data_IF_485454051173
#
_entry.id   IF_485454051173
#
_cell.length_a   1.000
_cell.length_b   1.000
_cell.length_c   1.000
_cell.angle_alpha   90.00
_cell.angle_beta   90.00
_cell.angle_gamma   90.00
#
_symmetry.space_group_name_H-M   'P 1'
#
loop_
_entity.id
_entity.type
_entity.pdbx_description
1 polymer ?
#
# COMPACT_ATOMS: atom_id res chain seq x y z
N UNK A 1 -19.53 14.07 -2.17
CA UNK A 1 -18.72 12.49 -2.30
C UNK A 1 -17.52 12.93 -1.53
N UNK A 2 -17.42 11.47 -0.40
CA UNK A 2 -16.70 12.19 0.89
C UNK A 2 -15.61 11.11 0.72
N UNK A 3 -14.29 11.27 1.43
CA UNK A 3 -13.28 10.56 2.14
C UNK A 3 -12.73 10.73 2.82
N UNK A 4 -12.15 10.07 3.72
CA UNK A 4 -11.84 9.69 5.55
C UNK A 4 -10.83 9.00 5.17
N UNK A 5 -9.73 8.83 6.14
CA UNK A 5 -8.65 8.00 6.38
C UNK A 5 -8.78 6.24 6.43
N UNK A 6 -9.88 6.10 6.19
CA UNK A 6 -10.38 4.59 6.30
C UNK A 6 -11.35 4.51 5.29
N UNK A 7 -11.72 5.00 4.62
CA UNK A 7 -12.62 4.77 3.63
C UNK A 7 -12.96 6.30 2.45
N UNK A 8 -14.03 5.52 2.03
CA UNK A 8 -14.70 6.81 0.88
C UNK A 8 -16.11 6.68 0.59
N UNK A 9 -16.54 7.26 -0.11
CA UNK A 9 -18.19 7.15 0.05
C UNK A 9 -18.37 8.24 -1.52
N UNK A 10 -18.99 7.34 -2.41
CA UNK A 10 -19.00 7.75 -4.36
C UNK A 10 -20.33 7.45 -4.48
N UNK A 11 -20.32 7.91 -5.86
CA UNK A 11 -21.99 7.79 -6.48
C UNK A 11 -21.64 7.35 -8.03
N UNK A 12 -22.45 5.95 -8.35
CA UNK A 12 -22.25 6.30 -9.80
C UNK A 12 -23.31 5.63 -10.06
N UNK A 13 -23.89 5.67 -11.51
CA UNK A 13 -24.87 4.84 -12.19
C UNK A 13 -25.15 3.19 -12.20
N UNK A 14 -23.80 2.78 -12.75
CA UNK A 14 -23.49 1.82 -12.93
C UNK A 14 -23.72 0.65 -11.80
N UNK A 15 -24.41 -0.34 -11.17
CA UNK A 15 -23.92 -1.40 -10.39
C UNK A 15 -23.10 -1.93 -10.05
N UNK A 16 -22.37 -2.03 -8.81
CA UNK A 16 -21.37 -2.61 -8.50
C UNK A 16 -21.87 -4.25 -7.59
N UNK A 17 -22.10 -5.11 -8.28
CA UNK A 17 -21.99 -6.52 -7.55
C UNK A 17 -20.92 -6.97 -6.28
N UNK A 18 -20.14 -6.73 -6.70
CA UNK A 18 -18.80 -7.12 -6.26
C UNK A 18 -18.66 -6.30 -4.42
N UNK A 19 -18.59 -7.52 -3.64
CA UNK A 19 -18.23 -6.88 -2.05
C UNK A 19 -16.81 -6.20 -1.72
N UNK A 20 -16.03 -6.54 -2.66
CA UNK A 20 -14.60 -5.79 -2.85
C UNK A 20 -13.89 -5.69 -3.86
N UNK A 21 -13.99 -4.34 -4.67
CA UNK A 21 -13.37 -3.86 -5.72
C UNK A 21 -12.67 -3.13 -6.19
N UNK A 22 -11.88 -3.01 -7.13
CA UNK A 22 -10.51 -1.91 -6.97
C UNK A 22 -11.11 -0.44 -7.78
N UNK A 23 -10.49 1.01 -7.11
CA UNK A 23 -10.91 2.04 -7.81
C UNK A 23 -9.54 2.27 -8.40
N UNK A 24 -9.78 3.41 -9.35
CA UNK A 24 -8.73 4.26 -9.12
C UNK A 24 -8.93 6.12 -8.43
N UNK A 25 -8.72 6.36 -7.51
CA UNK A 25 -9.19 8.03 -7.33
C UNK A 25 -8.64 9.11 -7.53
N UNK A 26 -8.67 10.11 -8.19
CA UNK A 26 -8.13 11.24 -8.22
C UNK A 26 -8.23 11.73 -7.13
N UNK A 27 -7.17 11.93 -6.35
CA UNK A 27 -6.97 12.87 -4.99
C UNK A 27 -5.98 14.13 -5.24
N UNK A 28 -6.35 15.74 -5.92
CA UNK A 28 -5.55 16.56 -6.10
C UNK A 28 -5.14 16.17 -7.99
N UNK A 29 -3.95 16.36 -7.96
CA UNK A 29 -3.28 15.63 -9.09
C UNK A 29 -2.79 14.35 -9.10
N UNK A 30 -2.94 13.37 -8.25
CA UNK A 30 -2.68 12.38 -7.66
C UNK A 30 -3.78 11.19 -8.20
N UNK A 31 -3.10 9.88 -9.08
CA UNK A 31 -4.45 9.14 -9.21
C UNK A 31 -3.70 8.13 -8.43
N UNK A 32 -4.88 7.30 -7.33
CA UNK A 32 -4.47 6.65 -6.09
C UNK A 32 -5.16 4.92 -6.53
N UNK A 33 -4.63 3.88 -6.81
CA UNK A 33 -5.23 2.96 -7.11
C UNK A 33 -5.88 2.13 -5.43
N UNK A 34 -6.51 1.94 -5.72
CA UNK A 34 -7.31 1.54 -3.99
C UNK A 34 -8.41 0.15 -4.09
N UNK A 35 -8.23 -1.16 -3.44
CA UNK A 35 -9.24 -2.01 -3.21
C UNK A 35 -10.19 -1.55 -2.00
N UNK A 36 -11.26 -1.53 -2.44
CA UNK A 36 -12.62 -1.11 -1.57
C UNK A 36 -12.99 -2.53 -1.04
N UNK A 37 -13.68 -2.33 -0.13
CA UNK A 37 -14.62 -3.09 0.51
C UNK A 37 -16.15 -2.71 0.75
N UNK A 38 -16.95 -2.66 0.16
CA UNK A 38 -18.49 -2.08 0.14
C UNK A 38 -19.19 -2.79 1.97
N UNK A 39 -19.26 -1.14 2.75
CA UNK A 39 -19.60 -1.81 3.78
C UNK A 39 -21.39 -1.30 3.39
N UNK A 40 -22.23 -0.60 3.16
CA UNK A 40 -22.91 -0.24 2.45
C UNK A 40 -23.34 0.24 1.00
N UNK A 41 -24.64 -0.05 0.35
CA UNK A 41 -25.39 0.57 -0.43
C UNK A 41 -26.61 1.10 0.05
N UNK A 42 -26.50 1.80 -0.77
CA UNK A 42 -27.97 2.88 -0.88
C UNK A 42 -27.83 3.55 -2.15
N UNK A 43 -29.42 4.40 -2.19
CA UNK A 43 -29.41 4.90 -3.75
C UNK A 43 -29.68 6.99 -3.51
N UNK A 44 -29.34 7.20 -4.32
CA UNK A 44 -29.83 8.81 -4.13
C UNK A 44 -30.15 9.06 -5.32
N UNK A 45 -31.34 10.06 -5.40
CA UNK A 45 -32.29 10.96 -6.57
C UNK A 45 -31.01 12.11 -6.86
N UNK A 46 -30.64 12.11 -8.48
CA UNK A 46 -29.57 13.00 -8.34
C UNK A 46 -30.27 13.11 -9.93
N UNK A 47 -30.62 14.75 -10.67
CA UNK A 47 -31.11 14.95 -12.08
C UNK A 47 -32.14 14.10 -12.86
N UNK A 48 -32.89 13.83 -12.15
CA UNK A 48 -34.49 13.21 -12.03
C UNK A 48 -33.97 11.53 -12.67
N UNK A 49 -32.96 11.04 -12.03
CA UNK A 49 -31.93 9.86 -12.15
C UNK A 49 -31.95 9.21 -10.79
N UNK A 50 -31.84 7.80 -10.59
CA UNK A 50 -31.28 7.24 -9.76
C UNK A 50 -30.25 6.54 -9.56
N UNK A 51 -29.00 6.96 -8.77
CA UNK A 51 -27.72 6.75 -8.55
C UNK A 51 -27.30 6.20 -7.30
N UNK A 52 -26.67 4.85 -7.66
CA UNK A 52 -26.59 3.97 -6.90
C UNK A 52 -25.00 4.89 -6.06
N UNK A 53 -25.16 4.41 -4.30
CA UNK A 53 -24.43 5.05 -3.28
C UNK A 53 -23.89 4.05 -2.78
N UNK A 54 -22.24 4.15 -2.62
CA UNK A 54 -21.45 3.25 -2.06
C UNK A 54 -20.77 3.86 -1.06
N UNK A 55 -20.60 3.19 0.18
CA UNK A 55 -19.79 3.56 1.48
C UNK A 55 -19.02 2.27 1.13
N UNK A 56 -17.66 2.80 1.59
CA UNK A 56 -16.62 1.81 1.12
C UNK A 56 -15.36 2.09 2.15
N UNK A 57 -15.14 1.19 3.05
CA UNK A 57 -13.41 0.65 3.47
C UNK A 57 -12.80 0.36 2.59
N UNK A 58 -11.12 1.16 2.84
CA UNK A 58 -10.36 0.73 1.98
C UNK A 58 -9.74 -0.76 2.71
N UNK A 59 -9.65 -1.62 1.64
CA UNK A 59 -9.02 -3.31 2.12
C UNK A 59 -7.49 -2.84 1.39
N UNK A 60 -7.29 -2.11 0.60
CA UNK A 60 -6.19 -2.42 0.44
C UNK A 60 -5.45 -0.72 -0.34
N UNK A 61 -4.68 -0.26 -0.04
CA UNK A 61 -3.85 1.30 -0.24
C UNK A 61 -2.47 1.21 0.05
N UNK A 62 -1.63 1.56 -1.14
CA UNK A 62 -0.14 2.13 -0.97
C UNK A 62 -0.58 2.81 0.35
N UNK A 63 0.73 2.95 0.90
CA UNK A 63 0.85 3.11 2.65
C UNK A 63 1.23 5.00 1.83
N UNK A 64 2.18 5.70 0.59
CA UNK A 64 2.16 6.78 0.27
C UNK A 64 0.71 7.31 -0.43
N UNK A 65 -0.12 6.19 -0.81
CA UNK A 65 -1.63 6.86 -0.89
C UNK A 65 -2.46 7.16 0.03
N UNK A 66 -2.55 6.87 1.06
CA UNK A 66 -3.01 6.91 2.01
C UNK A 66 -2.58 7.27 2.59
N UNK A 67 -1.53 8.16 3.09
CA UNK A 67 -0.82 8.78 3.27
C UNK A 67 -1.14 10.62 2.89
N UNK A 68 -1.36 10.65 1.52
CA UNK A 68 -2.01 11.73 0.72
C UNK A 68 -3.59 11.99 1.04
N UNK A 69 -4.19 10.97 1.37
CA UNK A 69 -5.34 10.80 1.52
C UNK A 69 -5.53 11.30 3.04
N UNK A 70 -4.36 10.85 4.15
CA UNK A 70 -4.27 11.61 5.56
C UNK A 70 -4.47 12.93 5.52
N UNK A 71 -3.25 13.02 4.75
CA UNK A 71 -2.75 14.83 4.68
C UNK A 71 -4.06 15.74 4.03
N UNK A 72 -4.58 15.18 3.24
CA UNK A 72 -5.98 15.54 2.79
C UNK A 72 -6.90 15.83 3.14
N UNK A 73 -6.94 14.79 4.22
CA UNK A 73 -8.30 15.19 5.56
C UNK A 73 -8.22 15.85 6.60
N UNK A 74 -7.14 15.83 6.86
CA UNK A 74 -6.74 16.30 8.08
C UNK A 74 -5.61 17.57 7.72
N UNK A 75 -5.97 18.04 6.68
CA UNK A 75 -5.25 19.77 5.93
C UNK A 75 -4.28 19.71 6.04
N UNK A 76 -3.22 18.82 6.29
CA UNK A 76 -1.73 19.12 6.38
C UNK A 76 -0.89 19.12 4.76
N UNK A 77 0.51 19.97 5.00
CA UNK A 77 0.67 20.47 3.65
C UNK A 77 1.98 19.11 3.66
N UNK A 78 1.74 19.07 2.08
CA UNK A 78 2.66 18.16 1.42
C UNK A 78 3.89 18.52 1.92
N UNK A 79 5.09 17.41 2.58
CA UNK A 79 5.81 17.58 3.21
C UNK A 79 7.39 18.03 1.98
N UNK A 80 8.04 19.04 1.98
CA UNK A 80 8.88 20.26 0.76
C UNK A 80 9.61 18.57 0.93
N UNK A 81 9.78 18.23 0.03
CA UNK A 81 10.52 16.63 -0.44
C UNK A 81 11.72 16.28 0.21
N UNK A 82 11.25 14.60 1.33
CA UNK A 82 11.91 14.30 2.40
C UNK A 82 12.95 13.81 1.75
N UNK A 83 13.15 13.41 0.19
CA UNK A 83 14.46 12.65 -0.52
C UNK A 83 15.84 13.33 0.40
N UNK A 84 15.71 14.42 1.12
CA UNK A 84 16.89 14.53 1.91
C UNK A 84 17.00 13.64 3.25
N UNK A 85 18.26 13.15 3.12
CA UNK A 85 18.77 11.94 3.91
C UNK A 85 19.06 12.45 5.61
N UNK A 86 18.88 13.55 6.17
CA UNK A 86 18.91 14.40 7.46
C UNK A 86 18.28 13.73 8.31
N UNK A 87 17.19 13.30 8.50
CA UNK A 87 16.49 12.67 9.66
C UNK A 87 15.82 11.50 10.10
N UNK A 88 16.87 10.26 9.87
CA UNK A 88 16.35 9.27 10.53
C UNK A 88 15.80 8.91 12.38
N UNK A 89 15.85 10.08 12.46
CA UNK A 89 15.56 9.81 14.33
C UNK A 89 13.74 9.91 14.18
N UNK A 90 12.99 10.39 13.44
CA UNK A 90 11.63 10.62 13.84
C UNK A 90 10.62 9.58 12.87
N UNK A 91 11.34 8.20 12.85
CA UNK A 91 10.45 7.34 11.72
C UNK A 91 10.28 6.51 12.90
N UNK A 92 8.71 6.38 13.01
CA UNK A 92 7.97 5.28 13.79
C UNK A 92 7.84 3.79 13.07
N UNK A 93 7.44 3.09 13.60
CA UNK A 93 8.10 1.45 13.15
C UNK A 93 7.25 1.25 11.69
N UNK A 94 5.87 1.64 11.66
CA UNK A 94 5.45 1.46 10.33
C UNK A 94 6.19 2.07 8.71
N UNK A 95 7.21 3.01 9.21
CA UNK A 95 8.39 3.77 7.91
C UNK A 95 9.02 3.20 7.45
N UNK A 96 9.40 2.03 7.58
CA UNK A 96 10.43 0.75 7.10
C UNK A 96 10.57 0.91 5.46
N UNK A 97 8.94 0.90 5.17
CA UNK A 97 8.64 0.92 3.43
C UNK A 97 9.49 2.11 2.97
N UNK A 98 9.49 3.47 3.48
CA UNK A 98 9.41 4.77 3.28
C UNK A 98 10.86 4.84 2.97
N UNK A 99 11.57 3.87 3.51
CA UNK A 99 13.19 4.38 3.88
C UNK A 99 14.03 3.62 2.62
N UNK A 100 13.29 2.51 2.43
CA UNK A 100 13.80 1.89 0.72
C UNK A 100 13.79 2.41 0.04
N UNK A 101 15.06 2.72 -0.99
CA UNK A 101 14.80 3.18 -2.63
C UNK A 101 14.20 2.14 -3.48
N UNK A 102 13.03 2.59 -4.47
CA UNK A 102 12.44 1.92 -5.11
C UNK A 102 13.14 1.15 -6.03
N UNK A 103 14.14 0.92 -6.02
CA UNK A 103 14.65 0.27 -6.45
C UNK A 103 15.12 -1.13 -5.90
N UNK A 104 15.22 -1.17 -4.38
CA UNK A 104 15.12 -1.92 -3.07
C UNK A 104 13.45 -2.78 -3.49
N UNK A 105 12.88 -2.19 -2.96
CA UNK A 105 11.55 -2.61 -2.87
C UNK A 105 10.99 -3.30 -4.22
N UNK A 106 11.52 -3.42 -5.50
CA UNK A 106 11.32 -4.23 -6.76
C UNK A 106 12.19 -5.26 -6.65
N UNK A 107 13.31 -5.21 -6.24
CA UNK A 107 13.89 -6.41 -6.22
C UNK A 107 13.71 -7.07 -4.51
N UNK A 108 12.98 -6.94 -3.60
CA UNK A 108 12.10 -7.77 -2.90
C UNK A 108 11.12 -8.19 -3.11
N UNK A 109 10.14 -7.35 -4.00
CA UNK A 109 8.88 -7.84 -4.55
C UNK A 109 9.63 -9.00 -5.77
N UNK A 110 9.99 -8.44 -6.18
CA UNK A 110 10.65 -10.08 -7.36
C UNK A 110 11.08 -11.02 -6.39
N UNK A 111 11.89 -11.15 -5.23
CA UNK A 111 12.12 -12.03 -5.10
C UNK A 111 11.03 -12.99 -4.21
N UNK A 112 9.99 -12.23 -3.54
CA UNK A 112 8.71 -12.64 -3.07
C UNK A 112 7.91 -13.42 -4.14
N UNK A 113 7.75 -12.93 -5.01
CA UNK A 113 7.13 -13.44 -6.76
C UNK A 113 7.57 -14.76 -6.73
N UNK A 114 9.23 -14.65 -6.88
CA UNK A 114 9.69 -15.80 -7.08
C UNK A 114 10.08 -16.82 -6.72
N UNK A 115 9.73 -17.18 -4.85
CA UNK A 115 9.40 -17.40 -4.28
C UNK A 115 7.89 -17.92 -3.60
N UNK A 116 7.04 -17.57 -4.74
CA UNK A 116 5.42 -17.82 -4.22
C UNK A 116 5.24 -17.48 -3.32
N UNK A 117 5.70 -16.33 -2.37
CA UNK A 117 4.94 -15.87 -1.31
C UNK A 117 4.26 -14.27 -1.81
N UNK A 118 4.03 -13.92 -2.99
CA UNK A 118 3.58 -12.87 -3.22
C UNK A 118 3.31 -13.41 -5.21
N UNK A 119 1.16 -12.70 -4.82
CA UNK A 119 1.42 -13.11 -6.59
C UNK A 119 2.33 -11.67 -7.51
N UNK A 120 2.37 -11.91 -8.49
CA UNK A 120 3.07 -10.76 -9.62
C UNK A 120 1.91 -9.89 -9.19
N UNK A 121 2.01 -8.43 -9.13
CA UNK A 121 1.65 -7.42 -9.02
C UNK A 121 1.08 -7.18 -10.70
N UNK A 122 -0.33 -7.05 -10.67
CA UNK A 122 -0.34 -6.54 -12.32
C UNK A 122 0.14 -4.94 -12.57
N UNK A 123 0.14 -4.32 -13.84
CA UNK A 123 0.72 -3.20 -13.65
C UNK A 123 -0.22 -2.01 -13.03
N UNK A 124 -0.03 -1.06 -12.58
CA UNK A 124 -0.47 -0.36 -11.36
C UNK A 124 -1.28 -1.27 -10.11
N UNK A 125 -1.11 -2.20 -9.64
CA UNK A 125 -1.84 -2.81 -8.91
C UNK A 125 -0.31 -2.38 -7.58
N UNK A 126 -1.00 -1.89 -6.50
CA UNK A 126 0.19 -2.16 -5.36
C UNK A 126 0.03 -3.47 -4.46
N UNK A 127 1.22 -4.01 -4.80
CA UNK A 127 1.19 -5.47 -3.85
C UNK A 127 1.23 -5.71 -2.09
N UNK A 128 0.54 -6.62 -2.14
CA UNK A 128 0.02 -6.69 -0.83
C UNK A 128 1.25 -7.29 0.03
N UNK A 129 2.29 -6.37 0.09
CA UNK A 129 3.10 -6.25 1.45
C UNK A 129 3.07 -5.30 2.39
N UNK A 130 3.47 -5.70 3.52
CA UNK A 130 3.76 -4.51 4.51
C UNK A 130 5.57 -5.20 5.10
N UNK A 131 6.40 -3.71 5.10
CA UNK A 131 7.37 -4.03 5.34
C UNK A 131 7.77 -3.46 6.71
N UNK A 132 8.51 -4.13 7.87
CA UNK A 132 9.13 -3.65 8.68
C UNK A 132 10.36 -3.31 9.19
N UNK A 133 11.57 -2.29 9.62
CA UNK A 133 12.52 -2.81 9.95
C UNK A 133 12.79 -3.28 11.40
N UNK A 134 14.05 -4.15 11.05
CA UNK A 134 14.23 -5.09 11.92
C UNK A 134 15.94 -4.77 12.36
N UNK A 135 16.30 -3.55 12.26
CA UNK A 135 17.30 -3.04 12.88
C UNK A 135 19.09 -3.00 11.74
N UNK A 136 20.09 -2.50 12.24
CA UNK A 136 21.51 -3.02 11.35
C UNK A 136 22.17 -4.42 11.98
N UNK A 137 22.14 -5.16 11.02
CA UNK A 137 22.80 -6.47 11.75
C UNK A 137 24.63 -6.73 10.71
N UNK A 138 25.14 -7.39 11.24
CA UNK A 138 26.36 -7.47 11.37
C UNK A 138 26.14 -9.34 10.20
N UNK A 139 26.40 -9.48 8.70
CA UNK A 139 26.05 -10.45 8.08
C UNK A 139 27.56 -10.59 7.22
N UNK A 140 28.24 -11.59 7.46
CA UNK A 140 29.39 -11.81 6.88
C UNK A 140 30.83 -10.96 6.90
N UNK A 141 30.92 -10.12 7.56
CA UNK A 141 31.53 -9.08 7.81
C UNK A 141 31.02 -7.55 7.22
N UNK A 142 30.12 -7.87 7.23
CA UNK A 142 29.25 -6.48 6.41
C UNK A 142 27.99 -5.89 7.18
N UNK A 143 27.68 -4.91 6.96
CA UNK A 143 26.55 -3.88 7.95
C UNK A 143 25.68 -4.20 6.46
N UNK A 144 24.32 -4.54 7.20
CA UNK A 144 23.07 -4.81 6.42
C UNK A 144 21.94 -4.86 7.04
N UNK A 145 20.79 -3.47 6.83
CA UNK A 145 19.71 -3.81 7.07
C UNK A 145 18.77 -4.93 7.05
N UNK A 146 18.28 -5.13 8.32
CA UNK A 146 17.17 -6.21 8.09
C UNK A 146 16.03 -5.39 7.57
N UNK A 147 15.27 -6.49 7.16
CA UNK A 147 13.56 -6.01 7.23
C UNK A 147 12.65 -7.39 6.88
N UNK A 148 11.85 -7.33 8.06
CA UNK A 148 10.67 -8.42 8.03
C UNK A 148 9.74 -7.89 6.95
N UNK A 149 9.22 -8.82 6.28
CA UNK A 149 8.07 -8.92 5.22
C UNK A 149 6.97 -9.63 5.32
N UNK A 150 6.15 -9.21 5.45
CA UNK A 150 4.74 -9.70 6.05
C UNK A 150 4.18 -9.98 4.29
N UNK A 151 3.57 -10.36 3.69
CA UNK A 151 3.45 -10.70 2.24
C UNK A 151 2.12 -11.81 2.39
N UNK A 152 1.03 -11.39 1.25
CA UNK A 152 0.05 -12.37 1.29
C UNK A 152 -0.24 -12.77 0.32
N UNK A 153 -0.25 -14.04 -0.32
CA UNK A 153 -1.05 -14.49 -1.84
C UNK A 153 -2.29 -15.84 -1.61
N UNK A 154 -2.93 -15.45 -2.20
CA UNK A 154 -4.20 -16.28 -2.39
C UNK A 154 -3.72 -17.78 -3.22
N UNK A 155 -4.08 -18.72 -2.57
CA UNK A 155 -3.70 -20.13 -2.75
C UNK A 155 -4.86 -21.01 -2.45
N UNK A 156 -5.32 -21.95 -4.12
CA UNK A 156 -6.77 -22.45 -3.69
C UNK A 156 -7.87 -21.88 -3.51
N UNK A 157 -8.55 -20.87 -3.04
CA UNK A 157 -9.49 -19.74 -2.55
C UNK A 157 -9.13 -19.61 -1.04
N UNK A 158 -8.07 -19.82 -0.57
CA UNK A 158 -7.34 -19.25 0.76
C UNK A 158 -6.51 -18.57 0.69
N UNK A 159 -6.29 -17.39 1.43
CA UNK A 159 -5.54 -16.36 1.22
C UNK A 159 -4.30 -16.74 2.38
N UNK A 160 -3.14 -17.04 2.00
CA UNK A 160 -1.86 -18.01 3.13
C UNK A 160 -1.38 -16.05 3.15
N UNK A 161 -0.52 -16.19 4.39
CA UNK A 161 0.46 -15.17 4.86
C UNK A 161 1.73 -15.49 5.01
N UNK A 162 3.09 -14.85 4.79
CA UNK A 162 4.35 -15.41 4.80
C UNK A 162 4.90 -14.40 5.18
N UNK A 163 5.48 -14.44 6.55
CA UNK A 163 6.53 -13.18 6.96
C UNK A 163 8.26 -14.00 6.45
N UNK A 164 8.37 -12.91 5.76
CA UNK A 164 9.97 -13.41 4.90
C UNK A 164 10.83 -12.08 5.35
N UNK A 165 11.91 -12.57 6.01
CA UNK A 165 13.61 -11.80 6.17
C UNK A 165 14.21 -11.47 4.93
N UNK A 166 14.48 -9.97 4.59
CA UNK A 166 15.83 -9.79 4.08
C UNK A 166 16.55 -8.92 5.01
N UNK A 167 18.03 -8.95 4.32
CA UNK A 167 18.80 -8.44 4.56
C UNK A 167 19.20 -7.31 3.20
N UNK A 168 19.52 -6.55 3.24
CA UNK A 168 19.94 -5.33 2.39
C UNK A 168 21.27 -4.39 2.43
N UNK A 169 22.00 -4.61 1.74
CA UNK A 169 23.58 -4.01 2.26
C UNK A 169 23.69 -2.54 1.88
N UNK A 170 24.27 -2.21 1.89
CA UNK A 170 24.69 -0.33 1.64
C UNK A 170 24.69 -0.07 0.05
N UNK A 171 25.49 -1.12 -0.60
CA UNK A 171 25.15 -1.37 -1.92
C UNK A 171 24.18 -1.57 -2.41
N UNK A 172 23.10 -2.29 -1.56
CA UNK A 172 21.80 -2.49 -2.66
C UNK A 172 21.46 -3.40 -2.92
N UNK A 173 22.20 -4.68 -2.35
CA UNK A 173 22.32 -6.10 -2.90
C UNK A 173 21.43 -6.25 -1.52
N UNK A 174 20.01 -7.34 -1.65
CA UNK A 174 19.31 -7.91 -0.95
C UNK A 174 19.39 -9.42 -0.78
N UNK A 175 19.29 -10.44 0.01
CA UNK A 175 19.54 -11.47 0.42
C UNK A 175 18.59 -11.82 1.34
N UNK A 176 17.72 -12.86 1.12
CA UNK A 176 16.60 -13.59 1.89
C UNK A 176 17.21 -14.62 2.67
N UNK A 177 16.76 -14.04 3.97
CA UNK A 177 17.48 -14.90 5.39
C UNK A 177 16.78 -15.91 5.96
#
# INVERSE_FOLDING_TARGET
MEISANGLMFIIRDKIDAKEFNLIIRLREQRLPIRCKNSRTDTVQHKNDTWNRYFCEFAGIAADHWDAVVRYVTDTPEPVDRRTPENPAAAQADDAYRLLPVAIQNKIVAALVASRKLDEPKPGQTPLIKIFYGGLVNSGGKKAHRFNVHSRVQAKDEMLAYDTRFLVTEEGDIKQA
#
